data_IF_688277092219
#
_entry.id   IF_688277092219
#
_cell.length_a   1.000
_cell.length_b   1.000
_cell.length_c   1.000
_cell.angle_alpha   90.00
_cell.angle_beta   90.00
_cell.angle_gamma   90.00
#
_symmetry.space_group_name_H-M   'P 1'
#
loop_
_entity.id
_entity.type
_entity.pdbx_description
1 polymer ?
#
# COMPACT_ATOMS: atom_id res chain seq x y z
N UNK A 1 19.77 36.98 0.95
CA UNK A 1 21.47 36.18 0.71
C UNK A 1 21.64 35.20 -0.24
N UNK A 2 22.41 35.11 -1.06
CA UNK A 2 22.21 33.80 -1.98
C UNK A 2 23.59 33.03 -1.91
N UNK A 3 22.71 31.74 -1.09
CA UNK A 3 23.59 30.81 -0.58
C UNK A 3 24.34 30.16 -1.58
N UNK A 4 25.84 29.91 -1.94
CA UNK A 4 26.18 28.81 -2.43
C UNK A 4 26.39 27.84 -1.82
N UNK A 5 24.98 27.05 -2.43
CA UNK A 5 24.47 25.66 -1.97
C UNK A 5 25.66 24.95 -2.26
N UNK A 6 26.20 24.61 -3.04
CA UNK A 6 27.33 23.82 -3.23
C UNK A 6 28.68 23.91 -2.05
N UNK A 7 28.92 25.30 -1.87
CA UNK A 7 29.87 25.60 -0.69
C UNK A 7 29.29 25.31 0.37
N UNK A 8 28.41 25.51 0.52
CA UNK A 8 27.88 25.64 2.22
C UNK A 8 27.37 23.99 2.39
N UNK A 9 27.12 23.14 1.41
CA UNK A 9 27.44 21.23 1.60
C UNK A 9 29.01 21.21 1.73
N UNK A 10 29.76 21.38 1.46
CA UNK A 10 31.16 21.30 1.30
C UNK A 10 31.54 21.60 3.06
N UNK A 11 31.30 22.68 3.21
CA UNK A 11 31.56 23.27 4.22
C UNK A 11 30.71 22.46 5.79
N UNK A 12 29.51 22.04 5.71
CA UNK A 12 28.94 21.11 6.49
C UNK A 12 29.52 19.93 6.44
N UNK A 13 29.95 19.60 5.15
CA UNK A 13 30.53 18.02 4.99
C UNK A 13 32.14 17.60 6.08
N UNK A 14 32.28 18.73 5.72
CA UNK A 14 33.76 18.78 6.41
C UNK A 14 33.46 18.80 8.52
N UNK A 15 32.39 19.54 8.08
CA UNK A 15 32.06 19.90 10.32
C UNK A 15 31.45 18.88 10.89
N UNK A 16 31.91 17.59 11.14
CA UNK A 16 31.57 16.95 12.42
C UNK A 16 30.63 17.22 13.36
N UNK A 17 30.81 18.73 13.66
CA UNK A 17 30.41 19.12 14.82
C UNK A 17 28.63 19.82 14.70
N UNK A 18 28.90 20.30 13.26
CA UNK A 18 27.14 20.53 12.55
C UNK A 18 26.30 19.53 12.62
N UNK A 19 27.37 18.72 11.78
CA UNK A 19 26.55 17.11 11.39
C UNK A 19 25.82 16.60 12.68
N UNK A 20 26.46 16.57 13.59
CA UNK A 20 26.18 16.02 15.19
C UNK A 20 24.96 17.17 15.88
N UNK A 21 25.66 18.05 15.65
CA UNK A 21 23.69 19.54 15.93
C UNK A 21 22.97 18.80 15.35
N UNK A 22 22.86 19.04 13.73
CA UNK A 22 22.11 18.78 12.99
C UNK A 22 21.07 17.30 13.66
N UNK A 23 21.79 16.04 13.72
CA UNK A 23 21.35 15.06 13.88
C UNK A 23 20.59 14.96 15.47
N UNK A 24 20.94 15.54 16.23
CA UNK A 24 20.57 15.71 17.70
C UNK A 24 19.10 16.84 17.42
N UNK A 25 18.83 17.45 16.86
CA UNK A 25 17.84 18.54 16.06
C UNK A 25 16.64 17.22 15.60
N UNK A 26 17.15 16.77 14.65
CA UNK A 26 16.55 15.47 14.15
C UNK A 26 15.62 14.63 15.42
N UNK A 27 16.73 14.06 15.96
CA UNK A 27 16.30 13.09 17.24
C UNK A 27 15.51 13.74 18.17
N UNK A 28 15.94 14.63 18.29
CA UNK A 28 14.85 15.71 19.29
C UNK A 28 13.86 15.85 19.12
N UNK A 29 13.38 16.46 17.25
CA UNK A 29 12.11 16.54 17.35
C UNK A 29 11.34 15.41 16.88
N UNK A 30 11.93 14.39 16.45
CA UNK A 30 11.88 12.98 17.02
C UNK A 30 10.65 12.74 18.07
N UNK A 31 11.77 12.42 19.02
CA UNK A 31 11.24 12.51 20.62
C UNK A 31 10.14 13.29 20.98
N UNK A 32 10.06 14.94 20.64
CA UNK A 32 9.50 15.88 20.79
C UNK A 32 7.60 15.36 20.13
N UNK A 33 7.65 14.99 19.07
CA UNK A 33 6.76 14.17 18.23
C UNK A 33 5.83 12.77 18.64
N UNK A 34 6.92 12.29 18.90
CA UNK A 34 6.37 11.09 19.66
C UNK A 34 5.49 11.21 21.39
N UNK A 35 6.26 12.26 21.81
CA UNK A 35 5.83 11.98 23.35
C UNK A 35 4.33 13.42 23.03
N UNK A 36 4.12 14.09 22.01
CA UNK A 36 3.63 15.06 21.39
C UNK A 36 2.11 14.85 21.74
N UNK A 37 1.28 15.43 22.54
CA UNK A 37 -0.28 15.84 22.28
C UNK A 37 -0.91 15.09 21.09
N UNK A 38 -0.28 15.14 19.85
CA UNK A 38 -1.17 14.95 18.89
C UNK A 38 -1.00 13.20 18.68
N UNK A 39 0.18 12.63 19.13
CA UNK A 39 0.94 11.35 18.98
C UNK A 39 -0.13 10.50 20.21
N UNK A 40 -0.62 10.82 21.30
CA UNK A 40 -1.26 10.14 22.33
C UNK A 40 -2.51 10.65 22.18
N UNK A 41 -3.27 11.63 21.38
CA UNK A 41 -4.01 11.52 20.79
C UNK A 41 -4.80 10.52 19.79
N UNK A 42 -3.91 10.34 18.77
CA UNK A 42 -3.77 9.19 17.67
C UNK A 42 -3.78 7.79 18.64
N UNK A 43 -2.94 7.59 19.27
CA UNK A 43 -2.44 6.46 20.05
C UNK A 43 -3.87 5.83 21.00
N UNK A 44 -4.69 6.99 21.71
CA UNK A 44 -5.49 6.89 22.38
C UNK A 44 -6.76 6.77 21.35
N UNK A 45 -6.86 7.43 20.39
CA UNK A 45 -8.63 7.17 19.58
C UNK A 45 -8.24 5.87 19.03
N UNK A 46 -7.21 5.26 18.72
CA UNK A 46 -7.23 4.32 18.29
C UNK A 46 -7.35 3.05 19.40
N UNK A 47 -6.75 2.90 20.33
CA UNK A 47 -6.90 1.77 21.62
C UNK A 47 -8.20 2.05 22.75
N UNK A 48 -9.02 3.18 22.20
CA UNK A 48 -10.50 3.43 22.67
C UNK A 48 -11.17 2.68 22.00
N UNK A 49 -11.25 1.87 20.42
CA UNK A 49 -12.09 1.56 19.80
C UNK A 49 -12.66 0.59 20.12
N UNK A 50 -14.02 0.67 19.86
CA UNK A 50 -14.91 -0.21 20.41
C UNK A 50 -15.21 -1.81 19.47
N UNK A 51 -14.93 -1.71 18.46
CA UNK A 51 -14.75 -3.29 17.16
C UNK A 51 -13.73 -2.87 16.34
N UNK A 52 -12.96 -3.68 16.53
CA UNK A 52 -11.75 -4.12 15.28
C UNK A 52 -12.63 -4.59 14.20
N UNK A 53 -12.90 -3.39 13.12
CA UNK A 53 -13.53 -3.33 11.94
C UNK A 53 -12.71 -2.30 11.33
N UNK A 54 -12.87 -2.54 9.79
CA UNK A 54 -12.62 -0.98 8.92
C UNK A 54 -12.74 -0.27 9.25
N UNK A 55 -14.80 -0.40 9.44
CA UNK A 55 -15.55 0.64 9.29
C UNK A 55 -15.61 1.50 10.58
N UNK A 56 -15.14 0.59 11.37
CA UNK A 56 -15.13 1.32 13.04
C UNK A 56 -13.90 2.30 13.14
N UNK A 57 -12.16 1.49 12.55
CA UNK A 57 -11.57 2.41 12.42
C UNK A 57 -11.75 3.54 11.34
N UNK A 58 -12.39 3.36 10.46
CA UNK A 58 -12.65 4.48 9.52
C UNK A 58 -13.58 5.93 9.95
N UNK A 59 -14.47 5.56 11.19
CA UNK A 59 -15.08 6.48 11.49
C UNK A 59 -13.98 7.12 12.47
N UNK A 60 -13.34 6.52 13.13
CA UNK A 60 -12.80 7.12 13.85
C UNK A 60 -11.42 8.02 13.52
N UNK A 61 -11.25 7.75 12.50
CA UNK A 61 -9.94 8.23 11.06
C UNK A 61 -10.70 9.64 10.92
N UNK A 62 -11.55 9.49 10.18
CA UNK A 62 -12.69 10.48 9.63
C UNK A 62 -12.84 11.82 10.98
N UNK A 63 -13.57 11.67 11.93
CA UNK A 63 -13.54 12.06 13.39
C UNK A 63 -12.22 13.02 13.95
N UNK A 64 -11.10 12.35 13.59
CA UNK A 64 -9.66 13.10 14.10
C UNK A 64 -9.30 13.91 12.64
N UNK A 65 -9.89 13.24 11.28
CA UNK A 65 -9.21 13.86 10.27
C UNK A 65 -10.35 15.02 10.18
N UNK A 66 -11.09 15.32 11.06
CA UNK A 66 -12.16 16.56 10.54
C UNK A 66 -11.34 17.74 11.34
N UNK A 67 -10.50 17.28 12.70
CA UNK A 67 -10.28 18.46 13.18
C UNK A 67 -8.52 18.22 12.34
N UNK A 68 -8.13 19.18 11.38
CA UNK A 68 -6.64 19.71 10.96
C UNK A 68 -5.72 20.19 12.13
N UNK A 69 -6.16 21.36 12.89
CA UNK A 69 -5.42 21.91 13.68
C UNK A 69 -4.16 21.19 14.03
N UNK A 70 -4.09 19.97 14.20
CA UNK A 70 -2.66 19.21 14.79
C UNK A 70 -1.67 19.21 13.41
N UNK A 71 -2.10 19.01 12.16
CA UNK A 71 -1.38 18.88 11.19
C UNK A 71 -0.60 20.42 11.16
N UNK A 72 -1.32 21.54 11.06
CA UNK A 72 -0.88 22.72 11.00
C UNK A 72 0.52 23.19 12.12
N UNK A 73 0.36 22.46 13.29
CA UNK A 73 1.24 22.60 14.09
C UNK A 73 2.17 21.83 13.97
N UNK A 74 2.02 20.79 13.18
CA UNK A 74 3.13 19.76 13.10
C UNK A 74 3.53 20.17 11.69
N UNK A 75 3.60 20.68 10.89
CA UNK A 75 3.72 21.47 9.77
C UNK A 75 4.81 22.71 9.87
N UNK A 76 4.34 23.16 10.95
CA UNK A 76 5.15 24.32 11.31
C UNK A 76 6.01 24.43 12.07
N UNK A 77 5.97 23.16 12.98
CA UNK A 77 6.85 22.74 13.80
C UNK A 77 8.43 21.89 12.94
N UNK A 78 7.60 21.69 11.42
CA UNK A 78 8.79 21.08 10.50
C UNK A 78 9.66 22.22 10.06
N UNK A 79 8.54 23.21 9.55
CA UNK A 79 9.40 24.47 8.62
C UNK A 79 10.14 24.99 9.57
N UNK A 80 9.43 25.27 10.97
CA UNK A 80 11.13 25.98 11.73
C UNK A 80 12.16 25.65 11.78
N UNK A 81 11.76 24.45 11.98
CA UNK A 81 13.05 23.44 11.95
C UNK A 81 14.00 23.20 10.95
N UNK A 82 13.71 23.07 9.52
CA UNK A 82 14.02 23.49 8.48
C UNK A 82 14.68 24.75 7.94
N UNK A 83 14.25 25.76 8.46
CA UNK A 83 14.47 26.54 8.32
C UNK A 83 15.46 27.41 9.29
N UNK A 84 15.62 27.11 10.58
CA UNK A 84 16.81 27.02 11.23
C UNK A 84 18.09 26.08 10.78
N UNK A 85 17.71 24.79 10.07
CA UNK A 85 18.65 24.12 9.64
C UNK A 85 18.56 23.47 8.17
N UNK A 86 19.07 23.94 7.20
CA UNK A 86 19.01 23.47 6.08
C UNK A 86 19.33 21.59 5.68
N UNK A 87 20.10 21.65 6.14
CA UNK A 87 20.26 19.87 6.52
C UNK A 87 19.69 18.96 7.36
N UNK A 88 18.66 20.00 7.71
CA UNK A 88 17.43 19.21 9.12
C UNK A 88 16.70 18.14 8.19
N UNK A 89 16.61 17.05 7.49
CA UNK A 89 15.59 16.18 7.57
C UNK A 89 14.76 15.97 8.38
N UNK A 90 13.48 15.94 7.74
CA UNK A 90 12.79 15.63 8.34
C UNK A 90 12.38 14.02 9.43
N UNK A 91 12.34 13.80 10.37
CA UNK A 91 12.46 12.24 10.67
C UNK A 91 11.17 11.31 10.31
N UNK A 92 10.69 11.50 9.48
CA UNK A 92 9.26 11.13 8.79
C UNK A 92 9.70 9.70 7.82
N UNK A 93 8.82 8.71 7.46
CA UNK A 93 9.24 8.35 6.58
C UNK A 93 8.26 8.59 5.56
N UNK A 94 9.07 8.88 4.66
CA UNK A 94 8.69 9.60 3.37
C UNK A 94 7.76 8.71 2.33
N UNK A 95 6.37 9.02 1.77
CA UNK A 95 5.73 8.34 1.11
C UNK A 95 5.94 8.41 -0.25
N UNK A 96 5.95 7.74 -1.19
CA UNK A 96 6.16 8.18 -2.64
C UNK A 96 5.79 7.28 -3.20
N UNK A 97 4.87 7.99 -3.93
CA UNK A 97 3.93 7.09 -5.19
C UNK A 97 4.34 7.56 -6.73
N UNK A 98 3.70 7.24 -7.61
CA UNK A 98 4.00 7.78 -8.80
C UNK A 98 3.36 8.98 -9.15
N UNK A 99 1.87 9.63 -8.37
CA UNK A 99 1.22 10.63 -8.69
C UNK A 99 1.34 11.32 -6.65
N UNK A 100 1.73 11.18 -5.71
CA UNK A 100 1.61 11.59 -4.88
C UNK A 100 3.27 11.38 -3.50
N UNK A 101 3.69 12.28 -3.30
CA UNK A 101 4.90 12.84 -2.25
C UNK A 101 3.95 12.92 -0.78
N UNK A 102 4.65 12.61 -0.05
CA UNK A 102 4.12 12.47 1.60
C UNK A 102 4.71 12.14 2.76
N UNK A 103 4.39 12.54 3.83
CA UNK A 103 5.30 11.89 5.48
C UNK A 103 4.38 11.22 5.39
N UNK A 104 4.95 9.57 6.40
CA UNK A 104 3.70 9.44 7.14
C UNK A 104 3.96 9.84 8.86
N UNK A 105 2.96 10.37 8.97
CA UNK A 105 2.41 11.21 9.97
C UNK A 105 2.30 9.75 11.33
N UNK A 106 1.97 9.12 11.46
CA UNK A 106 0.97 7.92 11.90
C UNK A 106 1.57 6.72 11.34
N UNK A 107 1.70 5.91 12.28
CA UNK A 107 1.40 3.91 12.22
C UNK A 107 1.34 3.44 12.92
N UNK A 108 0.43 2.34 12.75
CA UNK A 108 0.22 1.09 14.16
C UNK A 108 -0.37 0.16 13.68
N UNK A 109 -1.07 -0.87 14.32
CA UNK A 109 -1.36 -2.04 13.77
C UNK A 109 -2.36 -1.97 13.08
N UNK A 110 -3.19 -0.91 13.01
CA UNK A 110 -4.86 -0.79 12.50
C UNK A 110 -4.84 0.04 11.28
N UNK A 111 -4.26 0.98 11.13
CA UNK A 111 -4.16 2.02 10.08
C UNK A 111 -2.22 2.49 10.36
N UNK A 112 -1.94 3.61 9.00
CA UNK A 112 -1.35 4.43 8.85
C UNK A 112 -1.73 5.97 8.36
N UNK A 113 -1.39 7.25 8.80
CA UNK A 113 -1.75 8.35 8.44
C UNK A 113 -0.90 9.25 7.62
N UNK A 114 -0.51 9.76 6.64
CA UNK A 114 -0.13 10.03 5.67
C UNK A 114 -0.61 11.54 5.49
N UNK A 115 0.48 12.78 5.56
CA UNK A 115 0.53 14.00 4.50
C UNK A 115 0.97 13.72 3.05
N UNK A 116 0.37 14.10 1.99
CA UNK A 116 0.83 14.22 1.10
C UNK A 116 0.28 15.16 -0.26
N UNK A 117 1.25 15.46 -0.58
CA UNK A 117 0.45 16.15 -1.98
C UNK A 117 0.65 15.59 -3.20
N UNK A 118 -0.50 15.33 -3.64
CA UNK A 118 -0.33 15.20 -5.17
C UNK A 118 -0.31 16.29 -6.53
N UNK A 119 0.70 16.37 -7.33
CA UNK A 119 0.97 17.28 -8.51
C UNK A 119 0.13 17.15 -9.65
N UNK A 120 -0.02 18.26 -9.72
CA UNK A 120 -0.88 18.45 -11.16
C UNK A 120 -0.41 17.90 -12.41
N UNK A 121 0.74 18.30 -12.08
CA UNK A 121 1.82 17.67 -13.66
C UNK A 121 1.99 16.51 -13.44
N UNK A 122 2.17 15.86 -12.35
CA UNK A 122 2.09 14.11 -12.60
C UNK A 122 0.46 13.47 -12.90
N UNK A 123 -0.50 13.97 -12.47
CA UNK A 123 -1.15 13.64 -13.40
C UNK A 123 -1.43 13.99 -14.58
N UNK A 124 -1.31 15.05 -15.15
CA UNK A 124 -1.48 15.32 -16.56
C UNK A 124 -0.69 14.41 -16.95
N UNK A 125 0.45 14.32 -16.88
CA UNK A 125 1.70 13.33 -17.66
C UNK A 125 1.17 12.16 -17.38
N UNK A 126 0.45 11.45 -16.76
CA UNK A 126 -0.48 9.73 -16.72
C UNK A 126 -1.15 10.19 -17.89
N UNK A 127 -1.90 11.02 -17.90
CA UNK A 127 -3.10 10.88 -19.02
C UNK A 127 -2.49 10.80 -20.49
N UNK A 128 -1.00 11.30 -20.57
CA UNK A 128 -0.43 11.79 -22.12
C UNK A 128 0.41 10.60 -22.08
N UNK A 129 0.50 9.36 -20.70
CA UNK A 129 1.84 8.28 -21.14
C UNK A 129 0.78 6.84 -22.00
N UNK A 130 1.94 6.15 -22.40
CA UNK A 130 2.67 4.88 -23.29
C UNK A 130 0.61 4.33 -22.42
N UNK A 131 1.08 4.37 -21.07
CA UNK A 131 -0.12 3.15 -20.98
C UNK A 131 -1.28 4.10 -20.50
N UNK A 132 -1.57 5.38 -21.36
CA UNK A 132 -3.07 5.81 -20.97
C UNK A 132 -3.72 6.00 -19.84
N UNK A 133 -4.55 7.07 -19.88
CA UNK A 133 -5.94 7.54 -18.73
C UNK A 133 -6.91 6.15 -18.70
N UNK A 134 -6.06 4.66 -19.12
CA UNK A 134 -6.86 3.97 -18.86
C UNK A 134 -7.06 3.34 -18.01
N UNK A 135 -6.74 3.44 -16.69
CA UNK A 135 -6.90 2.51 -15.57
C UNK A 135 -7.78 2.88 -13.98
N UNK A 136 -8.35 2.30 -13.77
CA UNK A 136 -9.40 2.26 -12.50
C UNK A 136 -8.99 1.26 -11.55
N UNK A 137 -8.01 1.82 -10.64
CA UNK A 137 -7.43 1.09 -9.32
C UNK A 137 -8.50 1.20 -8.19
N UNK A 138 -8.97 -0.11 -7.72
CA UNK A 138 -9.53 -0.56 -6.14
C UNK A 138 -8.09 -0.61 -5.44
N UNK A 139 -8.33 -0.36 -4.10
CA UNK A 139 -6.49 -0.70 -3.40
C UNK A 139 -7.19 -1.71 -2.77
N UNK A 140 -8.25 -1.76 -2.59
CA UNK A 140 -8.49 -3.50 -1.41
C UNK A 140 -8.47 -3.26 -0.11
N UNK A 141 -8.54 -1.56 0.01
CA UNK A 141 -8.34 -0.86 1.81
C UNK A 141 -9.87 -0.07 1.67
N UNK A 142 -10.28 -0.23 3.32
CA UNK A 142 -10.59 0.98 3.61
C UNK A 142 -9.62 2.23 3.33
N UNK A 143 -10.19 3.82 3.15
CA UNK A 143 -9.71 4.80 3.11
C UNK A 143 -10.42 6.12 3.56
N UNK A 144 -9.60 7.06 4.44
CA UNK A 144 -10.24 8.24 4.74
C UNK A 144 -9.47 9.26 3.97
N UNK A 145 -9.98 10.24 3.88
CA UNK A 145 -9.15 11.15 2.64
C UNK A 145 -9.57 12.67 3.47
N UNK A 146 -9.12 13.76 3.74
CA UNK A 146 -9.00 15.07 4.07
C UNK A 146 -8.17 15.27 3.02
N UNK A 147 -9.20 16.43 2.36
CA UNK A 147 -8.76 17.20 1.44
C UNK A 147 -8.32 18.51 1.79
N UNK A 148 -7.10 18.39 2.54
CA UNK A 148 -7.14 20.02 3.36
C UNK A 148 -7.00 21.10 2.36
N UNK A 149 -6.04 20.65 1.00
CA UNK A 149 -6.51 21.51 -0.44
C UNK A 149 -7.09 20.86 -1.28
N UNK A 150 -8.26 21.00 -2.08
CA UNK A 150 -8.77 19.92 -3.20
C UNK A 150 -7.93 20.89 -4.54
N UNK A 151 -7.37 21.96 -4.29
CA UNK A 151 -7.08 22.06 -5.88
C UNK A 151 -8.15 22.36 -6.75
N UNK A 152 -9.21 22.42 -6.76
CA UNK A 152 -10.51 22.37 -7.16
C UNK A 152 -10.97 21.30 -8.11
N UNK A 153 -10.44 20.07 -7.40
CA UNK A 153 -10.27 18.82 -8.33
C UNK A 153 -11.70 18.38 -8.28
N UNK A 154 -12.02 17.92 -9.57
CA UNK A 154 -13.09 17.07 -10.29
C UNK A 154 -13.06 15.65 -10.18
N UNK A 155 -13.69 14.40 -9.61
CA UNK A 155 -13.29 13.19 -8.94
C UNK A 155 -14.38 12.89 -9.85
N UNK A 156 -14.32 11.53 -10.66
CA UNK A 156 -15.26 10.59 -10.49
C UNK A 156 -15.32 9.43 -10.11
N UNK A 157 -16.26 8.90 -9.29
CA UNK A 157 -16.88 7.43 -8.41
C UNK A 157 -16.75 6.39 -9.29
N UNK A 158 -15.92 5.94 -8.75
CA UNK A 158 -16.74 4.15 -9.13
C UNK A 158 -16.40 3.31 -8.26
N UNK A 159 -17.28 2.03 -8.90
CA UNK A 159 -17.83 0.60 -8.43
C UNK A 159 -16.95 -0.51 -9.03
N UNK A 160 -16.63 -1.82 -8.49
CA UNK A 160 -16.50 -3.31 -9.04
C UNK A 160 -17.27 -3.90 -7.71
N UNK A 161 -17.45 -5.10 -7.92
CA UNK A 161 -17.66 -6.15 -7.78
C UNK A 161 -16.80 -6.62 -6.19
N UNK A 162 -16.82 -6.89 -5.38
CA UNK A 162 -16.38 -6.82 -3.98
C UNK A 162 -15.31 -7.81 -4.16
N UNK A 163 -14.02 -7.29 -3.69
CA UNK A 163 -12.46 -8.13 -3.80
C UNK A 163 -12.68 -8.45 -2.40
N UNK A 164 -13.01 -9.92 -2.61
CA UNK A 164 -12.51 -11.11 -1.25
C UNK A 164 -11.78 -11.77 -1.02
N UNK A 165 -11.63 -12.72 -0.06
CA UNK A 165 -10.79 -13.52 0.28
C UNK A 165 -10.75 -14.76 -0.96
N UNK A 166 -11.97 -15.10 -1.63
CA UNK A 166 -12.19 -15.52 -3.01
C UNK A 166 -12.35 -15.28 -3.85
N UNK A 167 -11.97 -13.91 -4.57
CA UNK A 167 -11.78 -13.10 -5.41
C UNK A 167 -10.65 -14.21 -6.65
N UNK A 168 -11.68 -14.02 -7.89
CA UNK A 168 -10.56 -15.02 -8.80
C UNK A 168 -10.84 -13.82 -10.18
N UNK A 169 -9.78 -13.76 -11.27
CA UNK A 169 -10.06 -13.11 -12.19
C UNK A 169 -11.28 -13.41 -13.12
N UNK A 170 -11.47 -14.54 -12.87
CA UNK A 170 -12.75 -15.43 -14.30
C UNK A 170 -14.09 -15.08 -13.63
N UNK A 171 -14.16 -14.32 -12.82
CA UNK A 171 -15.45 -13.47 -11.94
C UNK A 171 -15.22 -12.61 -11.22
N UNK A 172 -13.80 -11.62 -11.74
CA UNK A 172 -13.62 -10.14 -11.41
C UNK A 172 -14.79 -9.33 -11.99
N UNK A 173 -15.49 -9.40 -13.04
CA UNK A 173 -17.06 -8.87 -13.30
C UNK A 173 -16.30 -7.32 -14.00
N UNK A 174 -16.95 -6.39 -14.04
CA UNK A 174 -16.27 -5.22 -14.51
C UNK A 174 -16.74 -3.78 -13.47
N UNK A 175 -16.05 -2.96 -13.82
CA UNK A 175 -15.96 -1.78 -13.05
C UNK A 175 -17.13 -0.55 -13.86
N UNK A 176 -17.61 0.24 -12.89
CA UNK A 176 -18.65 1.05 -13.36
C UNK A 176 -18.52 2.66 -12.74
N UNK A 177 -18.62 3.33 -13.49
CA UNK A 177 -18.82 4.55 -12.71
C UNK A 177 -20.39 4.89 -12.14
N UNK A 178 -20.35 5.27 -11.10
CA UNK A 178 -21.58 5.62 -10.10
C UNK A 178 -21.49 7.17 -9.88
N UNK A 179 -20.92 8.18 -9.82
CA UNK A 179 -20.87 9.32 -10.30
C UNK A 179 -19.88 10.21 -10.21
N UNK A 180 -20.12 11.43 -10.46
CA UNK A 180 -18.82 12.87 -10.64
C UNK A 180 -18.78 13.69 -9.31
N UNK A 181 -18.22 14.20 -8.85
CA UNK A 181 -18.13 15.25 -7.80
C UNK A 181 -16.72 16.31 -7.65
N UNK A 182 -17.34 16.97 -7.37
CA UNK A 182 -16.40 18.46 -7.28
C UNK A 182 -15.98 18.36 -6.14
N UNK A 183 -14.22 18.88 -5.72
CA UNK A 183 -13.65 18.68 -4.20
C UNK A 183 -13.69 19.65 -3.74
N UNK A 184 -14.06 20.10 -2.54
CA UNK A 184 -13.90 21.67 -1.74
C UNK A 184 -12.90 21.55 -0.67
N UNK A 185 -11.98 22.73 -0.44
CA UNK A 185 -11.10 22.53 0.97
C UNK A 185 -11.81 21.90 1.77
N UNK A 186 -11.29 20.85 2.61
CA UNK A 186 -12.16 20.51 4.02
C UNK A 186 -12.91 19.35 3.85
N UNK A 187 -13.23 19.05 2.31
CA UNK A 187 -14.37 17.54 2.32
C UNK A 187 -13.33 16.46 2.78
N UNK A 188 -14.23 15.52 3.36
CA UNK A 188 -13.86 14.27 3.87
C UNK A 188 -14.61 13.33 2.95
N UNK A 189 -13.69 12.62 2.39
CA UNK A 189 -14.30 11.10 1.76
C UNK A 189 -13.71 9.87 2.40
N UNK A 190 -14.37 8.99 2.53
CA UNK A 190 -14.19 7.92 3.08
C UNK A 190 -14.60 6.80 1.58
N UNK A 191 -13.66 5.95 1.34
CA UNK A 191 -13.33 5.21 0.36
C UNK A 191 -13.69 3.88 0.51
N UNK A 192 -14.10 2.37 0.09
CA UNK A 192 -13.89 1.59 0.32
C UNK A 192 -13.69 0.75 -0.56
N UNK A 193 -12.14 1.01 -0.83
CA UNK A 193 -11.14 -0.08 -1.97
C UNK A 193 -11.44 -1.05 -2.11
N UNK A 194 -12.26 -1.84 -1.19
CA UNK A 194 -12.58 -3.78 -1.53
C UNK A 194 -13.86 -3.38 -2.84
N UNK A 195 -14.72 -2.78 -3.27
CA UNK A 195 -15.67 -2.63 -3.95
C UNK A 195 -15.59 -0.78 -4.56
N UNK A 196 -15.62 -0.49 -4.05
CA UNK A 196 -14.94 1.43 -4.44
C UNK A 196 -13.72 1.99 -4.81
N UNK A 197 -13.97 3.13 -5.42
CA UNK A 197 -12.77 3.87 -6.08
C UNK A 197 -13.17 5.55 -6.43
N UNK A 198 -12.06 6.29 -6.77
CA UNK A 198 -12.20 7.60 -7.36
C UNK A 198 -10.90 7.57 -8.37
N UNK A 199 -11.67 8.40 -9.39
CA UNK A 199 -10.36 9.33 -10.11
C UNK A 199 -10.52 10.56 -10.51
N UNK A 200 -8.51 10.97 -9.94
CA UNK A 200 -9.14 12.41 -10.48
C UNK A 200 -9.29 13.07 -11.83
N UNK A 201 -9.97 13.54 -12.33
CA UNK A 201 -10.70 13.79 -13.71
C UNK A 201 -9.43 14.82 -14.26
N UNK A 202 -9.92 16.26 -13.16
CA UNK A 202 -9.18 17.17 -13.23
C UNK A 202 -8.64 17.92 -12.36
N UNK A 203 -7.68 18.74 -12.01
CA UNK A 203 -7.40 19.56 -10.84
C UNK A 203 -6.88 21.01 -11.80
N UNK A 204 -7.17 22.11 -10.56
CA UNK A 204 -6.32 23.20 -11.17
C UNK A 204 -5.32 23.57 -10.48
N UNK A 205 -5.01 23.09 -9.12
CA UNK A 205 -4.02 23.19 -8.51
C UNK A 205 -3.45 21.88 -7.94
N UNK A 206 -2.29 21.94 -6.91
CA UNK A 206 -1.88 20.52 -6.27
C UNK A 206 -2.76 20.38 -5.67
N UNK A 207 -3.10 18.97 -4.84
CA UNK A 207 -4.03 18.90 -3.73
C UNK A 207 -3.36 18.60 -2.64
N UNK A 208 -3.47 19.36 -1.30
CA UNK A 208 -3.08 18.85 -0.09
C UNK A 208 -3.87 17.38 0.55
N UNK A 209 -3.48 16.21 0.67
CA UNK A 209 -4.35 15.30 1.51
C UNK A 209 -3.65 14.79 2.57
N UNK A 210 -4.81 14.46 3.62
CA UNK A 210 -4.96 13.92 5.20
C UNK A 210 -5.21 12.47 4.30
N UNK A 211 -4.42 11.66 4.37
CA UNK A 211 -4.91 10.16 4.47
C UNK A 211 -4.56 8.85 5.25
N UNK A 212 -6.00 8.17 5.87
CA UNK A 212 -5.99 7.18 6.51
C UNK A 212 -5.84 6.08 5.68
N UNK A 213 -5.13 5.41 5.77
CA UNK A 213 -5.02 3.71 5.53
C UNK A 213 -5.31 2.53 6.00
N UNK A 214 -6.36 2.06 5.89
CA UNK A 214 -7.04 0.87 7.00
C UNK A 214 -6.76 -0.46 6.62
N UNK A 215 -5.71 -0.74 7.82
CA UNK A 215 -5.16 -2.22 7.30
C UNK A 215 -5.76 -3.97 8.02
N UNK A 216 -7.08 -3.17 8.61
CA UNK A 216 -8.12 -3.87 9.18
C UNK A 216 -8.80 -4.40 8.12
N UNK A 217 -9.63 -5.89 8.38
CA UNK A 217 -10.18 -6.06 7.46
C UNK A 217 -10.28 -6.06 5.70
N UNK A 218 -8.85 -5.41 5.29
CA UNK A 218 -8.23 -5.51 3.81
C UNK A 218 -8.49 -6.82 3.43
N UNK A 219 -8.53 -6.35 1.80
CA UNK A 219 -8.76 -7.51 0.93
C UNK A 219 -7.55 -8.26 0.50
N UNK A 220 -7.11 -9.43 -0.12
CA UNK A 220 -6.08 -10.12 -0.11
C UNK A 220 -5.20 -9.13 -1.44
N UNK A 221 -5.86 -8.79 -2.39
CA UNK A 221 -5.42 -7.73 -3.68
C UNK A 221 -6.32 -6.46 -4.01
N UNK A 222 -5.54 -5.32 -4.82
CA UNK A 222 -5.93 -4.75 -5.18
C UNK A 222 -5.91 -4.88 -6.94
N UNK A 223 -7.14 -4.40 -7.03
CA UNK A 223 -7.65 -5.07 -8.66
C UNK A 223 -7.70 -3.97 -9.53
N UNK A 224 -7.08 -3.97 -10.59
CA UNK A 224 -7.35 -3.18 -12.23
C UNK A 224 -8.12 -3.28 -12.64
N UNK A 225 -8.82 -2.14 -13.30
CA UNK A 225 -9.99 -2.06 -14.75
C UNK A 225 -9.59 -1.44 -15.45
N UNK A 226 -9.67 -1.54 -16.97
CA UNK A 226 -9.69 -0.66 -17.88
C UNK A 226 -10.67 -0.12 -17.93
N UNK A 227 -10.39 1.55 -17.72
CA UNK A 227 -11.48 2.52 -17.64
C UNK A 227 -12.28 3.12 -19.04
N UNK A 228 -11.92 2.60 -20.20
CA UNK A 228 -13.20 2.46 -21.98
C UNK A 228 -13.74 1.37 -21.55
N UNK A 229 -13.19 -0.30 -21.39
CA UNK A 229 -13.94 -1.43 -21.84
C UNK A 229 -14.03 -1.88 -20.19
N UNK A 230 -14.42 -1.29 -19.19
CA UNK A 230 -14.43 -1.41 -18.09
C UNK A 230 -14.27 -2.82 -17.48
N UNK A 231 -12.95 -3.64 -18.11
CA UNK A 231 -13.22 -5.05 -18.11
C UNK A 231 -11.68 -4.72 -16.88
N UNK A 232 -11.71 -6.12 -16.11
CA UNK A 232 -10.41 -6.93 -15.76
C UNK A 232 -9.13 -6.66 -16.04
N UNK A 233 -8.27 -6.00 -15.39
CA UNK A 233 -7.17 -6.19 -16.42
C UNK A 233 -6.16 -7.09 -15.26
N UNK A 234 -5.93 -6.59 -14.19
CA UNK A 234 -4.69 -7.27 -13.67
C UNK A 234 -5.29 -6.92 -11.57
N UNK A 235 -4.17 -7.75 -11.24
CA UNK A 235 -4.84 -7.87 -9.70
C UNK A 235 -3.12 -7.42 -9.27
N UNK A 236 -2.87 -6.81 -7.75
CA UNK A 236 -1.53 -6.45 -7.11
C UNK A 236 -1.82 -7.24 -5.65
N UNK A 237 -0.55 -7.79 -5.08
CA UNK A 237 -1.02 -8.05 -3.48
C UNK A 237 -1.42 -6.50 -2.77
N UNK A 238 -2.49 -6.19 -1.90
CA UNK A 238 -2.64 -4.98 -0.82
C UNK A 238 -0.93 -4.86 0.30
N UNK A 239 -0.64 -6.04 0.50
CA UNK A 239 0.23 -5.99 1.77
C UNK A 239 1.88 -6.58 1.45
N UNK A 240 2.68 -5.36 1.71
CA UNK A 240 4.12 -5.86 1.11
C UNK A 240 4.44 -7.19 1.92
N UNK A 241 4.11 -7.82 3.01
CA UNK A 241 4.37 -9.24 3.53
C UNK A 241 3.86 -9.92 2.28
N UNK A 242 3.23 -10.00 1.93
CA UNK A 242 2.73 -11.19 0.89
C UNK A 242 4.22 -11.07 0.04
N UNK A 243 4.17 -9.82 -0.70
CA UNK A 243 4.76 -9.80 -1.45
C UNK A 243 6.92 -10.61 -1.31
N UNK A 244 7.01 -9.88 0.01
CA UNK A 244 8.56 -10.43 0.78
C UNK A 244 8.52 -11.73 1.10
N UNK A 245 7.36 -12.33 1.13
CA UNK A 245 7.30 -14.06 1.19
C UNK A 245 7.72 -14.14 -0.10
N UNK A 246 6.96 -13.97 -1.23
CA UNK A 246 6.78 -14.41 -2.27
C UNK A 246 8.46 -14.33 -2.50
N UNK A 247 9.41 -13.42 -2.43
CA UNK A 247 10.35 -13.12 -3.09
C UNK A 247 11.39 -14.13 -1.92
N UNK A 248 11.19 -14.11 -1.05
CA UNK A 248 12.21 -14.53 -0.36
C UNK A 248 11.96 -16.25 -0.25
N UNK A 249 10.81 -16.97 -0.69
CA UNK A 249 10.56 -18.16 -0.54
C UNK A 249 11.48 -18.31 -2.21
N UNK A 250 11.41 -17.56 -3.40
CA UNK A 250 11.99 -18.06 -4.66
C UNK A 250 13.33 -17.64 -4.51
N UNK A 251 14.03 -16.53 -3.93
CA UNK A 251 15.35 -16.52 -3.39
C UNK A 251 15.79 -17.97 -2.87
N UNK A 252 15.07 -18.66 -2.14
CA UNK A 252 15.41 -20.06 -1.17
C UNK A 252 15.50 -21.04 -1.81
N UNK A 253 14.94 -21.15 -2.79
CA UNK A 253 14.75 -21.53 -4.10
C UNK A 253 15.58 -22.06 -4.78
N UNK A 254 16.24 -20.64 -5.31
CA UNK A 254 16.97 -20.47 -6.24
C UNK A 254 18.58 -20.59 -5.80
N UNK A 255 18.33 -20.86 -4.80
CA UNK A 255 20.31 -20.96 -3.69
C UNK A 255 20.00 -22.41 -3.52
N UNK A 256 18.61 -23.19 -3.56
CA UNK A 256 18.66 -24.85 -3.46
C UNK A 256 18.58 -25.00 -1.70
N UNK A 257 18.08 -23.91 -0.79
CA UNK A 257 18.17 -24.37 0.58
C UNK A 257 17.32 -25.07 0.99
N UNK A 258 17.04 -26.54 0.56
CA UNK A 258 16.30 -27.33 1.32
C UNK A 258 15.48 -27.68 2.62
N UNK A 259 16.85 -26.70 3.76
CA UNK A 259 16.57 -27.02 4.74
C UNK A 259 15.80 -25.36 4.76
N UNK A 260 15.42 -24.81 4.48
CA UNK A 260 14.29 -23.78 4.56
C UNK A 260 12.75 -24.16 4.17
N UNK A 261 12.68 -25.78 3.55
CA UNK A 261 11.37 -26.27 3.08
C UNK A 261 10.53 -26.44 5.04
N UNK A 262 10.93 -26.52 5.67
CA UNK A 262 9.99 -26.72 6.61
C UNK A 262 9.25 -25.26 6.92
N UNK A 263 10.28 -24.24 7.44
CA UNK A 263 10.00 -22.89 7.00
C UNK A 263 9.33 -22.73 6.45
N UNK A 264 9.04 -22.85 4.90
CA UNK A 264 8.19 -22.16 3.73
C UNK A 264 6.83 -23.38 3.86
N UNK A 265 6.93 -24.78 4.24
CA UNK A 265 5.29 -24.98 4.54
C UNK A 265 4.89 -24.61 5.37
N UNK A 266 5.08 -23.56 6.33
CA UNK A 266 4.38 -23.21 7.25
C UNK A 266 3.36 -21.83 6.37
N UNK A 267 3.85 -21.53 5.55
CA UNK A 267 2.90 -20.33 4.92
C UNK A 267 1.92 -20.86 3.71
N UNK A 268 1.90 -22.54 3.40
CA UNK A 268 0.84 -23.19 3.00
C UNK A 268 -0.52 -22.76 3.45
N UNK A 269 -0.81 -22.20 4.89
CA UNK A 269 -1.54 -21.69 5.36
C UNK A 269 -2.21 -20.47 5.56
N UNK A 270 -1.05 -19.56 4.95
CA UNK A 270 -1.28 -18.16 4.75
C UNK A 270 -2.63 -17.92 4.42
N UNK A 271 -3.25 -16.89 5.06
CA UNK A 271 -4.22 -16.27 4.61
C UNK A 271 -4.71 -15.82 3.13
N UNK A 272 -3.54 -15.34 2.57
CA UNK A 272 -3.57 -14.54 1.10
C UNK A 272 -3.27 -16.21 0.37
N UNK A 273 -4.28 -16.50 -0.46
CA UNK A 273 -4.21 -17.56 -1.36
C UNK A 273 -3.24 -17.63 -2.61
N UNK A 274 -3.24 -16.70 -3.25
CA UNK A 274 -1.53 -16.56 -3.81
C UNK A 274 -0.22 -16.62 -3.05
N UNK A 275 -0.33 -16.17 -1.74
CA UNK A 275 0.83 -16.76 -1.53
C UNK A 275 1.27 -18.16 -1.11
N UNK A 276 -0.11 -18.69 -0.52
CA UNK A 276 0.23 -20.09 -0.65
C UNK A 276 0.65 -21.18 -1.85
N UNK A 277 -0.28 -20.52 -2.73
CA UNK A 277 0.01 -21.16 -4.19
C UNK A 277 1.22 -21.14 -4.61
N UNK A 278 1.92 -19.98 -4.21
CA UNK A 278 3.45 -19.42 -4.31
C UNK A 278 4.29 -20.30 -4.26
N UNK A 279 4.09 -20.90 -2.88
CA UNK A 279 5.13 -21.37 -1.64
C UNK A 279 4.70 -22.69 -2.15
N UNK A 280 3.76 -23.32 -2.39
CA UNK A 280 3.82 -24.71 -3.17
C UNK A 280 4.87 -24.97 -4.11
N UNK A 281 4.70 -24.13 -5.16
CA UNK A 281 5.44 -23.84 -6.35
C UNK A 281 6.92 -23.94 -6.36
N UNK A 282 7.00 -22.74 -5.06
CA UNK A 282 8.48 -23.49 -4.99
C UNK A 282 9.39 -24.26 -3.71
N UNK A 283 8.23 -24.70 -2.96
CA UNK A 283 8.46 -26.40 -2.42
C UNK A 283 8.58 -27.14 -3.17
N UNK A 284 7.83 -27.72 -4.24
CA UNK A 284 8.19 -28.28 -5.14
C UNK A 284 9.03 -28.24 -6.21
N UNK A 285 9.61 -26.90 -6.57
CA UNK A 285 11.16 -26.38 -7.02
C UNK A 285 12.26 -26.64 -6.23
N UNK A 286 12.33 -27.05 -4.50
CA UNK A 286 12.99 -27.52 -3.42
C UNK A 286 13.45 -29.57 -4.06
N UNK A 287 12.58 -30.01 -3.63
CA UNK A 287 11.91 -31.33 -3.65
C UNK A 287 10.54 -31.68 -4.03
N UNK A 288 10.22 -32.17 -4.91
CA UNK A 288 8.62 -32.39 -6.27
C UNK A 288 8.33 -33.90 -4.79
N UNK A 289 9.01 -34.64 -4.41
CA UNK A 289 8.99 -35.35 -3.40
C UNK A 289 8.16 -35.65 -2.25
N UNK A 290 9.27 -34.53 -1.81
CA UNK A 290 8.74 -34.27 -0.19
C UNK A 290 7.28 -33.27 -0.61
N UNK A 291 7.35 -32.63 -1.78
CA UNK A 291 6.00 -31.20 -1.19
C UNK A 291 4.86 -32.12 -1.88
N UNK A 292 5.14 -33.29 -2.41
CA UNK A 292 3.60 -33.93 -2.89
C UNK A 292 2.56 -34.38 -1.99
N UNK A 293 2.29 -34.65 -0.92
CA UNK A 293 1.82 -34.49 0.58
C UNK A 293 0.80 -33.21 0.59
N UNK A 294 1.42 -32.24 0.00
CA UNK A 294 0.81 -30.89 0.28
C UNK A 294 0.32 -30.66 -0.72
N UNK A 295 1.03 -30.61 -1.38
CA UNK A 295 -0.04 -30.41 -3.38
C UNK A 295 -1.31 -31.30 -3.11
N UNK A 296 -1.25 -32.47 -2.86
CA UNK A 296 -2.24 -33.06 -2.67
C UNK A 296 -3.52 -32.72 -1.74
N UNK A 297 -2.91 -32.13 -0.67
CA UNK A 297 -4.11 -31.59 0.40
C UNK A 297 -4.24 -30.10 0.19
N UNK A 298 -3.91 -29.33 -1.03
CA UNK A 298 -4.10 -28.32 -1.61
C UNK A 298 -5.31 -28.42 -2.73
N UNK A 299 -5.07 -29.89 -3.44
CA UNK A 299 -6.11 -29.75 -4.23
C UNK A 299 -7.13 -29.86 -3.88
N UNK A 300 -7.58 -30.70 -2.72
CA UNK A 300 -8.45 -31.54 -2.18
C UNK A 300 -9.26 -30.17 -1.68
N UNK A 301 -8.65 -29.09 -0.38
CA UNK A 301 -8.69 -28.83 0.81
C UNK A 301 -8.66 -27.51 0.39
N UNK A 302 -7.75 -26.84 -0.35
CA UNK A 302 -7.43 -25.62 0.00
C UNK A 302 -8.53 -24.77 -0.59
N UNK A 303 -8.92 -23.43 0.57
CA UNK A 303 -10.15 -22.89 0.93
C UNK A 303 -10.54 -22.29 -0.68
N UNK A 304 -9.20 -21.91 -1.73
CA UNK A 304 -9.40 -21.08 -2.52
C UNK A 304 -9.70 -21.98 -3.80
N UNK A 305 -10.75 -21.71 -4.73
CA UNK A 305 -10.92 -22.39 -6.19
C UNK A 305 -9.88 -22.51 -6.83
N UNK A 306 -9.42 -21.37 -7.35
CA UNK A 306 -7.63 -21.17 -8.20
C UNK A 306 -6.91 -22.24 -7.86
N UNK A 307 -7.00 -22.09 -6.26
CA UNK A 307 -5.78 -22.77 -5.59
C UNK A 307 -5.57 -24.13 -5.96
N UNK A 308 -7.04 -24.62 -5.79
CA UNK A 308 -7.64 -25.75 -5.88
C UNK A 308 -7.19 -26.62 -7.38
N UNK A 309 -7.56 -25.57 -8.26
CA UNK A 309 -7.67 -26.27 -9.48
C UNK A 309 -6.25 -26.16 -9.75
N UNK A 310 -5.42 -24.86 -10.17
CA UNK A 310 -3.84 -25.29 -10.07
C UNK A 310 -3.49 -26.23 -9.77
N UNK A 311 -3.16 -26.85 -8.29
CA UNK A 311 -2.54 -27.73 -7.37
C UNK A 311 -3.06 -29.27 -8.28
N UNK A 312 -4.58 -29.36 -8.75
CA UNK A 312 -4.97 -30.54 -9.18
C UNK A 312 -4.19 -30.76 -10.90
N UNK A 313 -4.10 -29.51 -11.55
CA UNK A 313 -2.87 -29.47 -12.54
C UNK A 313 -2.19 -29.73 -12.62
N UNK A 314 -1.33 -29.21 -11.86
CA UNK A 314 -0.08 -29.44 -11.34
C UNK A 314 0.73 -31.46 -10.70
N UNK A 315 -0.57 -31.53 -10.05
CA UNK A 315 -0.68 -33.26 -10.00
C UNK A 315 -0.86 -34.13 -11.37
N UNK A 316 -1.55 -33.83 -11.83
CA UNK A 316 -2.33 -34.47 -13.28
C UNK A 316 -0.53 -34.56 -14.35
N UNK A 317 -0.26 -32.86 -14.57
CA UNK A 317 1.41 -33.22 -15.07
C UNK A 317 2.29 -33.66 -14.48
N UNK A 318 2.43 -33.77 -13.24
CA UNK A 318 3.45 -35.21 -12.48
C UNK A 318 3.11 -36.64 -12.82
N UNK A 319 1.93 -36.82 -12.69
CA UNK A 319 1.28 -38.04 -13.00
C UNK A 319 1.18 -38.73 -14.33
N UNK A 320 1.33 -37.51 -15.39
CA UNK A 320 1.35 -38.01 -17.16
C UNK A 320 2.36 -38.68 -17.11
N UNK A 321 2.78 -39.63 -18.05
CA UNK A 321 4.24 -40.67 -18.37
C UNK A 321 5.13 -39.56 -19.03
N UNK A 322 5.99 -39.28 -18.59
CA UNK A 322 7.00 -38.70 -19.27
C UNK A 322 7.13 -39.34 -20.57
N UNK A 323 7.31 -38.52 -21.11
CA UNK A 323 7.64 -38.81 -22.73
C UNK A 323 8.38 -38.97 -23.09
N UNK A 324 9.59 -40.12 -22.70
CA UNK A 324 10.86 -40.45 -22.25
C UNK A 324 11.07 -40.15 -23.77
N UNK A 325 12.02 -39.56 -24.51
CA UNK A 325 13.08 -39.41 -25.47
C UNK A 325 12.48 -40.99 -25.97
N UNK A 326 12.33 -40.74 -26.96
CA UNK A 326 12.47 -42.01 -28.31
C UNK A 326 13.97 -41.31 -28.88
N UNK A 327 14.89 -42.50 -28.81
CA UNK A 327 15.96 -42.70 -28.99
C UNK A 327 16.29 -42.50 -30.98
#
# INVERSE_FOLDING_TARGET
MDMNIAQDLKDWLADRGRQRRTQRAIDGFARAWDRGVVQQHLTRAMADLPAKSAEAVAAAARALLADDAWLDRAIAGLAEAMRADPYFEPPFRAMSGDLHAGLILFEDAHLSIAAGVTRISELAARKDGKRGATSVGFSGRVSVLKFVKAGGARISLWEAPPITASFSAATAGQCRRTGERRLADGDILTIDGRHQTYVIEQARANLLVLQAEISLDAAPLGVEYDSRSLAYVGCSAVRDGASRIQMISTLLRKLGAAEAAPVLAGFLDHPDFFVRWHVMRELLGLDAEAALPHLKRMAARDPHEDVRRAARATLDRLQAPSARKAA
#
